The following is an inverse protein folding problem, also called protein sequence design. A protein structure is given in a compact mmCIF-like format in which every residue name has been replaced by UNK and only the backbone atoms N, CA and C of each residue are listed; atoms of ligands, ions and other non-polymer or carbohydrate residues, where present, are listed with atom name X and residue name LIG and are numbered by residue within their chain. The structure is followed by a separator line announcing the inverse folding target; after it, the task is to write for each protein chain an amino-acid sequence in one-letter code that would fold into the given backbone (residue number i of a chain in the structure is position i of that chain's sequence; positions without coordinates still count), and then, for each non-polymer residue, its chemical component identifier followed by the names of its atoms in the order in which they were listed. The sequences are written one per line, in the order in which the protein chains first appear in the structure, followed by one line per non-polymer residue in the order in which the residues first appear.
data_IF_178649761951
#
_entry.id   IF_178649761951
#
_cell.length_a   1.000
_cell.length_b   1.000
_cell.length_c   1.000
_cell.angle_alpha   90.00
_cell.angle_beta   90.00
_cell.angle_gamma   90.00
#
_symmetry.space_group_name_H-M   'P 1'
#
loop_
_entity.id
_entity.type
_entity.pdbx_description
1 polymer ?
#
# COMPACT_ATOMS: atom_id res chain seq x y z
N UNK A 1 -28.27 27.64 1.15
CA UNK A 1 -28.80 26.38 0.83
C UNK A 1 -26.47 25.86 0.49
N UNK A 2 -26.33 27.17 -0.14
CA UNK A 2 -24.57 27.07 -0.93
C UNK A 2 -23.77 27.08 0.53
N UNK A 3 -23.75 27.50 1.56
CA UNK A 3 -23.04 27.68 2.91
C UNK A 3 -22.79 26.39 3.28
N UNK A 4 -23.90 25.54 3.19
CA UNK A 4 -24.28 24.32 4.16
C UNK A 4 -23.75 23.09 3.09
N UNK A 5 -24.02 23.28 1.66
CA UNK A 5 -22.94 22.43 0.57
C UNK A 5 -21.64 22.24 0.91
N UNK A 6 -21.43 24.10 0.89
CA UNK A 6 -19.93 24.09 1.21
C UNK A 6 -19.36 23.26 2.18
N UNK A 7 -19.38 23.63 3.77
CA UNK A 7 -19.42 23.04 4.60
C UNK A 7 -19.94 21.40 4.70
N UNK A 8 -20.26 20.81 4.42
CA UNK A 8 -20.55 19.42 4.11
C UNK A 8 -19.29 18.62 3.14
N UNK A 9 -19.04 19.49 2.04
CA UNK A 9 -18.00 19.22 1.45
C UNK A 9 -16.55 19.19 2.04
N UNK A 10 -16.84 20.05 2.91
CA UNK A 10 -15.40 20.61 3.51
C UNK A 10 -15.07 19.14 4.48
N UNK A 11 -15.90 19.09 5.32
CA UNK A 11 -16.14 18.02 6.48
C UNK A 11 -15.96 16.28 5.71
N UNK A 12 -16.68 16.58 4.50
CA UNK A 12 -16.46 15.31 3.82
C UNK A 12 -15.11 14.78 3.69
N UNK A 13 -14.11 15.78 2.83
CA UNK A 13 -12.59 15.97 2.70
C UNK A 13 -11.80 15.62 3.94
N UNK A 14 -12.57 16.10 4.83
CA UNK A 14 -11.38 16.19 6.13
C UNK A 14 -11.67 14.38 7.07
N UNK A 15 -12.84 14.06 6.35
CA UNK A 15 -13.47 12.56 7.21
C UNK A 15 -12.59 11.31 5.75
N UNK A 16 -12.86 11.76 4.91
CA UNK A 16 -11.87 10.86 3.56
C UNK A 16 -10.35 10.94 4.19
N UNK A 17 -9.81 11.76 4.62
CA UNK A 17 -8.36 12.48 4.74
C UNK A 17 -7.91 11.69 6.36
N UNK A 18 -8.95 11.44 7.36
CA UNK A 18 -8.95 10.55 8.88
C UNK A 18 -8.86 9.31 8.30
N UNK A 19 -9.69 8.85 7.30
CA UNK A 19 -10.40 7.13 6.78
C UNK A 19 -9.29 6.63 6.19
N UNK A 20 -8.28 7.25 5.47
CA UNK A 20 -6.62 7.13 4.60
C UNK A 20 -5.94 7.23 5.85
N UNK A 21 -5.62 7.82 6.59
CA UNK A 21 -4.91 7.74 7.89
C UNK A 21 -5.17 6.50 8.38
N UNK A 22 -5.98 5.67 8.43
CA UNK A 22 -6.54 4.42 9.49
C UNK A 22 -6.51 3.58 8.79
N UNK A 23 -6.39 3.27 7.40
CA UNK A 23 -6.50 2.55 6.62
C UNK A 23 -4.82 2.21 5.76
N UNK A 24 -4.14 3.19 5.80
CA UNK A 24 -2.43 3.31 5.61
C UNK A 24 -2.15 2.71 7.12
N UNK A 25 -2.72 2.75 8.22
CA UNK A 25 -2.14 2.56 9.43
C UNK A 25 -2.62 0.56 9.65
N UNK A 26 -3.50 0.42 9.20
CA UNK A 26 -4.16 -0.54 9.36
C UNK A 26 -3.31 -1.27 8.00
N UNK A 27 -2.75 -1.28 6.74
CA UNK A 27 -1.78 -1.49 5.90
C UNK A 27 -0.16 -1.76 6.26
N UNK A 28 -0.10 -1.12 7.15
CA UNK A 28 1.26 -1.08 7.79
C UNK A 28 1.33 -2.15 8.63
N UNK A 29 0.60 -2.20 9.32
CA UNK A 29 0.46 -3.08 10.62
C UNK A 29 0.49 -4.95 9.73
N UNK A 30 -0.46 -4.55 8.80
CA UNK A 30 -0.61 -6.19 8.13
C UNK A 30 0.80 -6.52 7.05
N UNK A 31 1.26 -5.06 6.57
CA UNK A 31 3.08 -5.60 6.30
C UNK A 31 3.87 -5.67 6.81
N UNK A 32 3.91 -5.07 8.04
CA UNK A 32 4.88 -5.55 9.50
C UNK A 32 4.88 -7.10 9.98
N UNK A 33 3.45 -7.18 10.08
CA UNK A 33 3.11 -8.73 10.66
C UNK A 33 2.68 -9.52 9.59
N UNK A 34 3.68 -9.68 8.16
CA UNK A 34 3.91 -10.03 6.90
C UNK A 34 4.41 -11.43 7.65
N UNK A 35 4.19 -12.52 7.34
CA UNK A 35 4.85 -13.80 6.96
C UNK A 35 4.97 -15.12 6.27
N UNK A 36 5.32 -15.36 5.23
CA UNK A 36 5.36 -16.73 4.18
C UNK A 36 4.30 -17.50 4.52
N UNK A 37 5.10 -18.30 6.21
CA UNK A 37 4.11 -19.00 6.61
C UNK A 37 2.54 -18.76 7.45
N UNK A 38 2.26 -17.57 7.19
CA UNK A 38 0.61 -17.10 7.35
C UNK A 38 0.16 -16.96 6.33
N UNK A 39 -1.63 -17.11 6.44
CA UNK A 39 -2.36 -17.30 5.21
C UNK A 39 -1.92 -16.40 4.10
N UNK A 40 -1.89 -16.60 2.85
CA UNK A 40 -1.45 -15.62 2.02
C UNK A 40 -1.88 -15.78 0.71
N UNK A 41 -2.29 -14.89 -0.54
CA UNK A 41 -2.87 -14.80 -1.53
C UNK A 41 -2.19 -16.24 -2.82
N UNK A 42 -1.17 -16.04 -2.48
CA UNK A 42 -0.84 -17.20 -3.89
C UNK A 42 -0.39 -18.62 -2.88
N UNK A 43 -0.67 -18.66 -0.98
CA UNK A 43 -0.75 -20.02 -0.74
C UNK A 43 -1.82 -19.70 0.65
N UNK A 44 -2.99 -20.07 0.23
CA UNK A 44 -3.96 -20.39 1.09
C UNK A 44 -3.82 -21.33 1.93
N UNK A 45 -3.16 -20.79 3.40
CA UNK A 45 -3.50 -22.11 4.49
C UNK A 45 -5.10 -22.14 4.78
N UNK A 46 -5.14 -23.55 5.67
CA UNK A 46 -6.42 -23.68 5.95
C UNK A 46 -6.81 -23.29 7.56
N UNK A 47 -5.89 -22.16 8.34
CA UNK A 47 -6.29 -21.29 9.13
C UNK A 47 -6.94 -20.39 9.35
N UNK A 48 -7.88 -20.64 9.98
CA UNK A 48 -9.51 -19.98 9.99
C UNK A 48 -9.19 -18.67 10.39
N UNK A 49 -8.95 -18.11 9.92
CA UNK A 49 -9.03 -15.98 10.15
C UNK A 49 -10.48 -15.98 10.06
N UNK A 50 -11.12 -16.15 11.42
CA UNK A 50 -12.33 -15.64 11.61
C UNK A 50 -13.13 -14.32 11.58
N UNK A 51 -12.08 -13.24 10.89
CA UNK A 51 -12.39 -12.07 10.78
C UNK A 51 -11.73 -11.60 9.11
N UNK A 52 -12.76 -11.49 8.39
CA UNK A 52 -12.70 -11.35 6.96
C UNK A 52 -12.10 -9.64 6.57
N UNK A 53 -12.35 -8.74 8.01
CA UNK A 53 -11.19 -7.08 7.41
C UNK A 53 -10.13 -8.09 7.65
N UNK A 54 -9.70 -8.17 8.59
CA UNK A 54 -7.95 -8.52 8.51
C UNK A 54 -7.26 -9.18 7.78
N UNK A 55 -8.39 -10.56 7.05
CA UNK A 55 -7.98 -11.75 5.74
C UNK A 55 -7.57 -10.35 5.07
N UNK A 56 -8.46 -9.07 4.45
CA UNK A 56 -8.71 -8.42 3.38
C UNK A 56 -7.07 -7.73 3.43
N UNK A 57 -7.00 -7.31 4.46
CA UNK A 57 -5.43 -6.58 4.66
C UNK A 57 -4.30 -7.32 4.14
N UNK A 58 -4.23 -8.20 4.78
CA UNK A 58 -3.36 -9.67 4.74
C UNK A 58 -2.60 -9.91 3.35
N UNK A 59 -3.81 -10.60 2.55
CA UNK A 59 -4.00 -10.55 1.29
C UNK A 59 -3.42 -9.44 0.81
N UNK A 60 -3.76 -8.40 1.00
CA UNK A 60 -3.40 -6.73 0.33
C UNK A 60 -2.11 -7.01 0.77
N UNK A 61 -1.26 -6.74 1.46
CA UNK A 61 0.01 -6.61 1.69
C UNK A 61 0.36 -8.02 1.11
N UNK A 62 0.37 -9.33 1.17
CA UNK A 62 1.02 -10.01 0.31
C UNK A 62 0.97 -9.94 -1.39
N UNK A 63 -0.46 -9.26 -1.76
CA UNK A 63 0.43 -9.08 -2.77
C UNK A 63 0.81 -7.90 -3.24
N UNK A 64 0.79 -6.74 -2.59
CA UNK A 64 1.92 -5.88 -2.88
C UNK A 64 3.64 -6.07 -2.79
N UNK A 65 3.36 -6.96 -1.52
CA UNK A 65 4.89 -7.40 -1.18
C UNK A 65 5.79 -8.14 -1.80
N UNK A 66 4.27 -9.07 -2.54
CA UNK A 66 5.14 -10.38 -4.00
C UNK A 66 4.94 -9.50 -5.15
N UNK A 67 4.23 -8.52 -5.05
CA UNK A 67 4.68 -7.82 -6.55
C UNK A 67 5.67 -6.91 -7.01
N UNK A 68 5.83 -6.26 -5.46
CA UNK A 68 7.14 -4.78 -5.51
C UNK A 68 7.89 -5.30 -4.57
N UNK A 69 8.29 -5.70 -3.81
CA UNK A 69 8.80 -6.10 -2.58
C UNK A 69 8.69 -5.17 -1.43
N UNK A 70 10.04 -4.39 -0.91
CA UNK A 70 10.30 -3.73 -0.13
C UNK A 70 8.92 -2.50 -0.38
N UNK A 71 8.80 -1.78 -1.70
CA UNK A 71 8.20 -0.91 -1.91
C UNK A 71 7.10 -0.38 -1.69
N UNK A 72 6.54 -1.95 -1.75
CA UNK A 72 5.08 -1.86 -0.60
C UNK A 72 5.06 -1.02 0.53
N UNK A 73 5.59 -0.73 1.35
CA UNK A 73 5.86 0.22 2.29
C UNK A 73 5.50 1.67 1.89
N UNK A 74 6.37 2.15 0.42
CA UNK A 74 6.09 3.39 0.39
C UNK A 74 4.28 3.84 -0.07
N UNK A 75 3.61 2.47 -0.56
CA UNK A 75 2.16 2.89 -0.45
C UNK A 75 1.56 3.34 0.70
N UNK A 76 2.33 2.71 2.31
CA UNK A 76 1.60 2.78 3.54
C UNK A 76 2.07 4.91 3.53
N UNK A 77 3.56 4.89 3.30
CA UNK A 77 3.88 6.41 3.42
C UNK A 77 2.84 7.39 2.70
N UNK A 78 2.73 7.27 1.42
CA UNK A 78 1.91 7.98 0.60
C UNK A 78 0.15 8.10 1.30
N UNK A 79 -0.05 7.18 1.74
CA UNK A 79 -1.34 7.20 2.66
C UNK A 79 -1.52 8.06 3.70
N UNK A 80 -0.53 8.29 4.64
CA UNK A 80 -0.56 8.75 5.47
C UNK A 80 -0.09 10.07 4.98
N UNK A 81 0.88 10.66 4.22
CA UNK A 81 1.05 11.97 3.72
C UNK A 81 -0.38 12.65 3.26
N UNK A 82 -0.97 11.72 2.01
CA UNK A 82 -1.96 12.26 1.36
C UNK A 82 -3.52 12.79 2.22
N UNK A 83 -3.62 11.51 3.29
CA UNK A 83 -4.36 11.27 4.61
C UNK A 83 -4.72 13.00 5.23
N UNK A 84 -2.92 13.09 5.91
CA UNK A 84 -2.58 14.53 6.83
C UNK A 84 -3.07 15.74 5.75
N UNK A 85 -2.29 15.85 4.44
CA UNK A 85 -3.14 16.05 3.50
C UNK A 85 -4.46 17.21 2.83
N UNK A 86 -5.12 15.53 3.26
CA UNK A 86 -6.83 15.96 3.11
C UNK A 86 -7.01 17.05 4.04
N UNK A 87 -6.52 16.37 5.33
CA UNK A 87 -7.09 17.02 6.45
C UNK A 87 -6.74 18.60 6.26
N UNK A 88 -5.41 19.08 6.41
CA UNK A 88 -5.01 20.28 6.51
C UNK A 88 -5.99 21.24 5.04
N UNK A 89 -5.39 20.48 3.67
CA UNK A 89 -5.49 21.69 2.98
C UNK A 89 -7.37 21.41 2.82
N UNK A 90 -8.13 20.27 2.92
CA UNK A 90 -9.51 20.18 2.79
C UNK A 90 -9.50 20.76 1.46
N UNK A 91 -9.27 19.99 0.44
CA UNK A 91 -9.07 19.71 -1.00
C UNK A 91 -8.32 18.63 -1.65
N UNK A 92 -8.74 18.30 -2.60
CA UNK A 92 -8.60 16.99 -3.79
C UNK A 92 -7.68 17.96 -4.34
N UNK A 93 -6.27 17.98 -4.69
CA UNK A 93 -5.73 18.31 -5.62
C UNK A 93 -4.75 17.45 -6.63
N UNK A 94 -4.24 17.55 -8.21
CA UNK A 94 -3.57 16.46 -8.72
C UNK A 94 -3.70 15.11 -8.87
N UNK A 95 -4.80 14.31 -8.30
CA UNK A 95 -4.60 13.44 -7.38
C UNK A 95 -4.64 12.29 -8.37
N UNK A 96 -5.09 11.97 -9.54
CA UNK A 96 -4.27 11.52 -10.98
C UNK A 96 -2.90 11.45 -10.90
N UNK A 97 -2.14 12.23 -10.73
CA UNK A 97 -0.87 13.08 -11.50
C UNK A 97 -0.39 12.04 -9.79
N UNK A 98 -0.35 12.27 -8.87
CA UNK A 98 0.15 12.08 -7.76
C UNK A 98 0.09 10.40 -7.83
N UNK A 99 -0.92 10.06 -7.94
CA UNK A 99 -0.99 8.38 -7.90
C UNK A 99 -0.20 7.79 -9.47
N UNK A 100 0.19 8.72 -10.12
CA UNK A 100 0.97 7.94 -11.43
C UNK A 100 2.48 8.10 -10.95
N UNK A 101 3.05 9.27 -10.01
CA UNK A 101 4.04 9.09 -9.90
C UNK A 101 4.37 8.25 -8.27
N UNK A 102 3.17 7.93 -7.81
CA UNK A 102 3.50 6.76 -7.13
C UNK A 102 3.87 5.35 -7.26
N UNK A 103 2.83 4.90 -8.70
CA UNK A 103 3.16 3.91 -9.20
C UNK A 103 4.50 4.22 -9.97
N UNK A 104 4.72 5.10 -10.55
CA UNK A 104 6.23 5.04 -11.05
C UNK A 104 7.44 4.73 -10.29
N UNK A 105 7.20 5.22 -9.09
CA UNK A 105 8.27 5.56 -7.82
C UNK A 105 8.31 4.21 -7.13
N UNK A 106 6.98 3.60 -7.18
CA UNK A 106 7.24 2.19 -6.84
C UNK A 106 8.09 0.97 -7.75
N UNK A 107 7.76 1.11 -9.06
CA UNK A 107 8.49 0.21 -9.93
C UNK A 107 9.68 0.54 -10.21
N UNK A 108 9.92 2.01 -10.40
CA UNK A 108 11.80 2.24 -10.65
C UNK A 108 12.39 2.28 -9.14
N UNK A 109 11.98 2.46 -8.13
CA UNK A 109 12.26 1.98 -6.69
C UNK A 109 12.40 -0.12 -6.37
N UNK A 110 11.77 -0.83 -6.79
CA UNK A 110 11.65 -2.02 -7.31
C UNK A 110 12.66 -2.28 -8.01
N UNK A 111 12.75 -1.82 -9.31
CA UNK A 111 13.96 -2.33 -10.29
C UNK A 111 15.13 -2.08 -9.35
N UNK A 112 15.39 -0.70 -8.99
CA UNK A 112 16.87 -0.76 -7.96
C UNK A 112 17.03 -1.75 -6.70
N UNK A 113 15.59 -1.96 -6.31
CA UNK A 113 16.56 -3.32 -5.03
C UNK A 113 16.41 -4.76 -6.17
N UNK A 114 15.82 -5.22 -7.04
CA UNK A 114 15.43 -6.50 -7.85
C UNK A 114 17.43 -6.39 -8.16
N UNK A 115 18.22 -5.18 -8.69
CA UNK A 115 19.24 -5.07 -9.76
C UNK A 115 19.83 -5.28 -8.19
N UNK A 116 19.73 -4.83 -7.07
CA UNK A 116 21.24 -4.32 -6.33
C UNK A 116 20.97 -4.67 -5.20
N UNK A 117 20.13 -5.55 -4.82
CA UNK A 117 19.61 -6.10 -3.51
C UNK A 117 18.39 -7.32 -3.39
N UNK A 118 18.87 -8.05 -4.36
CA UNK A 118 17.39 -9.37 -4.40
C UNK A 118 17.37 -9.99 -3.42
N UNK A 119 18.05 -10.73 -2.68
CA UNK A 119 18.00 -11.45 -1.98
C UNK A 119 17.17 -11.06 -0.39
N UNK A 120 16.24 -12.03 0.05
CA UNK A 120 15.57 -11.85 1.07
C UNK A 120 15.20 -13.18 1.57
N UNK A 121 15.66 -13.30 2.87
CA UNK A 121 14.73 -14.86 3.76
C UNK A 121 13.30 -14.06 4.70
N UNK A 122 12.88 -12.75 4.24
CA UNK A 122 11.70 -12.37 5.09
C UNK A 122 10.78 -12.73 3.56
N UNK A 123 11.07 -12.30 2.12
CA UNK A 123 10.84 -12.15 1.11
C UNK A 123 11.38 -13.22 0.02
N UNK A 124 11.28 -14.68 0.09
CA UNK A 124 11.91 -15.97 -0.18
C UNK A 124 11.43 -15.99 -1.50
N UNK A 125 10.56 -16.07 -1.95
CA UNK A 125 9.83 -16.64 -3.28
C UNK A 125 10.43 -15.40 -4.08
N UNK A 126 10.69 -14.04 -4.11
CA UNK A 126 10.43 -12.62 -4.83
C UNK A 126 11.18 -11.32 -4.69
N UNK A 127 12.34 -11.66 -3.51
CA UNK A 127 13.11 -10.89 -3.36
C UNK A 127 12.72 -9.59 -2.74
N UNK A 128 13.33 -8.09 -3.26
CA UNK A 128 13.19 -7.09 -2.35
C UNK A 128 12.83 -6.32 -3.65
N UNK A 129 12.75 -6.72 -4.78
CA UNK A 129 12.52 -5.92 -5.89
C UNK A 129 10.85 -6.68 -6.27
N UNK A 130 10.42 -7.58 -5.88
CA UNK A 130 9.11 -8.49 -6.31
C UNK A 130 9.20 -8.56 -7.78
N UNK A 131 7.87 -9.38 -8.04
CA UNK A 131 7.78 -10.09 -9.29
C UNK A 131 8.18 -9.07 -10.07
N UNK A 132 7.36 -7.94 -10.13
CA UNK A 132 7.17 -7.32 -11.23
C UNK A 132 9.03 -6.65 -11.39
N UNK A 133 9.39 -6.45 -10.50
CA UNK A 133 10.89 -5.88 -10.89
C UNK A 133 11.69 -6.86 -11.64
N UNK A 134 11.66 -8.21 -11.14
CA UNK A 134 12.38 -9.24 -11.69
C UNK A 134 12.29 -9.87 -13.09
N UNK A 135 10.85 -9.56 -13.16
CA UNK A 135 10.57 -9.98 -14.89
C UNK A 135 10.79 -9.10 -15.67
N UNK A 136 10.86 -7.39 -15.12
CA UNK A 136 11.38 -6.24 -16.03
C UNK A 136 12.62 -6.41 -16.53
N UNK A 137 13.41 -6.82 -15.11
CA UNK A 137 15.10 -7.37 -15.39
C UNK A 137 15.18 -8.38 -15.99
N UNK A 138 14.71 -9.57 -16.60
CA UNK A 138 14.96 -10.44 -16.73
C UNK A 138 15.55 -11.59 -15.93
N UNK A 139 15.62 -11.63 -14.66
CA UNK A 139 15.61 -12.59 -13.29
C UNK A 139 14.45 -13.42 -13.46
#
# INVERSE_FOLDING_TARGET
MEKIITFIKVKLIELTGVITIFSGLAYFVSLTTYSANNISYVFPSEKNIHNKFFSFFYYLSDFFLQAFGVLAFLIFLNLIIWGGYLIIKKKIENFSIKLLFLILSIIFGALFFSINIDQSFWLPDNGFGGFVANFISEK
#
